data_IF_928163828451
#
_entry.id   IF_928163828451
#
_cell.length_a   1.000
_cell.length_b   1.000
_cell.length_c   1.000
_cell.angle_alpha   90.00
_cell.angle_beta   90.00
_cell.angle_gamma   90.00
#
_symmetry.space_group_name_H-M   'P 1'
#
loop_
_entity.id
_entity.type
_entity.pdbx_description
1 polymer ?
#
# COMPACT_ATOMS: atom_id res chain seq x y z
N UNK A 1 -61.90 -40.54 24.31
CA UNK A 1 -61.01 -40.57 24.06
C UNK A 1 -60.49 -40.04 22.73
N UNK A 2 -60.11 -38.90 22.34
CA UNK A 2 -58.53 -38.78 21.70
C UNK A 2 -58.85 -36.85 21.64
N UNK A 3 -57.27 -36.84 22.26
CA UNK A 3 -56.69 -35.55 22.50
C UNK A 3 -55.53 -35.06 21.71
N UNK A 4 -55.93 -33.81 20.84
CA UNK A 4 -55.13 -33.94 19.80
C UNK A 4 -54.76 -32.51 19.57
N UNK A 5 -53.25 -32.48 20.59
CA UNK A 5 -52.75 -31.22 20.29
C UNK A 5 -52.23 -30.68 19.46
N UNK A 6 -51.88 -29.34 19.26
CA UNK A 6 -52.14 -28.81 17.85
C UNK A 6 -50.17 -28.84 18.35
N UNK A 7 -48.98 -28.71 17.15
CA UNK A 7 -47.75 -28.39 17.86
C UNK A 7 -47.31 -27.10 17.76
N UNK A 8 -47.11 -26.42 18.77
CA UNK A 8 -46.55 -25.43 18.72
C UNK A 8 -44.98 -24.78 19.08
N UNK A 9 -44.37 -26.41 18.50
CA UNK A 9 -42.88 -26.05 18.12
C UNK A 9 -41.74 -25.75 16.89
N UNK A 10 -43.09 -25.11 15.65
CA UNK A 10 -42.35 -25.00 14.69
C UNK A 10 -41.93 -23.72 14.59
N UNK A 11 -42.59 -22.30 15.42
CA UNK A 11 -42.07 -21.44 15.48
C UNK A 11 -40.65 -20.43 16.23
N UNK A 12 -40.36 -21.09 17.01
CA UNK A 12 -39.27 -21.16 18.09
C UNK A 12 -37.72 -21.47 17.14
N UNK A 13 -37.71 -22.22 16.25
CA UNK A 13 -36.67 -22.65 15.65
C UNK A 13 -36.53 -22.09 14.59
N UNK A 14 -37.07 -20.89 13.83
CA UNK A 14 -36.91 -20.15 12.89
C UNK A 14 -36.04 -18.84 13.82
N UNK A 15 -36.37 -18.34 14.58
CA UNK A 15 -35.86 -17.29 15.09
C UNK A 15 -34.37 -17.06 16.13
N UNK A 16 -33.78 -18.59 16.40
CA UNK A 16 -33.03 -18.81 16.74
C UNK A 16 -31.27 -19.20 15.91
N UNK A 17 -32.05 -19.17 14.31
CA UNK A 17 -31.14 -19.68 13.79
C UNK A 17 -30.50 -18.24 12.71
N UNK A 18 -31.59 -17.54 12.71
CA UNK A 18 -31.11 -15.84 12.16
C UNK A 18 -30.55 -14.96 12.81
N UNK A 19 -29.95 -15.27 14.31
CA UNK A 19 -29.37 -14.32 15.10
C UNK A 19 -27.91 -14.93 15.30
N UNK A 20 -27.62 -15.75 14.69
CA UNK A 20 -26.22 -16.64 14.96
C UNK A 20 -25.03 -15.87 13.39
N UNK A 21 -26.08 -15.73 12.29
CA UNK A 21 -25.45 -15.22 11.06
C UNK A 21 -25.20 -13.17 11.46
N UNK A 22 -25.80 -12.70 12.32
CA UNK A 22 -25.37 -11.24 12.27
C UNK A 22 -24.00 -11.41 13.32
N UNK A 23 -23.08 -12.46 13.74
CA UNK A 23 -21.92 -11.92 14.51
C UNK A 23 -20.74 -12.19 13.75
N UNK A 24 -20.51 -12.20 12.61
CA UNK A 24 -19.23 -11.94 11.90
C UNK A 24 -19.09 -10.31 12.20
N UNK A 25 -18.21 -10.30 13.05
CA UNK A 25 -17.36 -8.74 12.98
C UNK A 25 -17.00 -8.54 11.17
N UNK A 26 -17.12 -7.01 11.26
CA UNK A 26 -16.54 -6.66 10.06
C UNK A 26 -15.67 -6.85 9.90
N UNK A 27 -14.44 -8.18 9.33
CA UNK A 27 -13.38 -8.21 8.95
C UNK A 27 -12.99 -7.15 8.19
N UNK A 28 -12.72 -5.19 8.66
CA UNK A 28 -12.20 -4.36 8.15
C UNK A 28 -11.27 -3.72 9.30
N UNK A 29 -10.31 -3.98 9.92
CA UNK A 29 -9.29 -3.68 10.52
C UNK A 29 -8.24 -3.98 9.47
N UNK A 30 -8.07 -3.62 8.29
CA UNK A 30 -6.41 -3.48 8.13
C UNK A 30 -5.39 -2.94 9.55
N UNK A 31 -4.93 -4.11 9.88
CA UNK A 31 -4.12 -3.86 11.17
C UNK A 31 -2.94 -2.90 10.47
N UNK A 32 -2.73 -1.09 10.24
CA UNK A 32 -1.35 -1.09 10.26
C UNK A 32 -0.03 -1.48 11.13
N UNK A 33 0.23 -2.59 10.58
CA UNK A 33 1.51 -2.73 11.24
C UNK A 33 2.80 -1.45 10.97
N UNK A 34 3.32 -1.19 11.84
CA UNK A 34 4.28 -0.05 11.47
C UNK A 34 5.03 -0.21 9.95
N UNK A 35 4.89 -1.36 9.36
CA UNK A 35 5.62 -1.13 7.84
C UNK A 35 4.62 -1.04 6.95
N UNK A 36 2.70 -0.39 7.17
CA UNK A 36 2.42 0.32 6.07
C UNK A 36 2.07 1.62 6.27
N UNK A 37 2.94 2.41 7.55
CA UNK A 37 2.43 3.31 7.45
C UNK A 37 3.89 4.18 6.38
N UNK A 38 2.39 5.11 5.39
CA UNK A 38 3.95 6.02 4.87
C UNK A 38 3.57 7.03 5.16
N UNK A 39 4.20 8.34 4.84
CA UNK A 39 3.71 10.21 5.33
C UNK A 39 3.03 10.67 4.26
N UNK A 40 2.98 10.01 2.40
CA UNK A 40 1.73 10.47 1.89
C UNK A 40 2.00 9.64 0.49
N UNK A 41 0.98 9.67 0.03
CA UNK A 41 0.99 8.84 -1.51
C UNK A 41 1.74 8.84 -2.40
N UNK A 42 2.21 7.87 -3.59
CA UNK A 42 3.04 8.41 -4.67
C UNK A 42 2.22 9.25 -5.40
N UNK A 43 1.04 9.62 -5.22
CA UNK A 43 0.88 10.69 -6.27
C UNK A 43 0.86 12.47 -5.71
N UNK A 44 0.91 12.11 -4.28
CA UNK A 44 1.44 13.60 -3.19
C UNK A 44 2.78 13.82 -3.40
N UNK A 45 3.59 12.81 -3.50
CA UNK A 45 5.40 12.83 -3.70
C UNK A 45 5.19 13.65 -5.08
N UNK A 46 4.25 13.01 -5.99
CA UNK A 46 4.77 13.59 -7.15
C UNK A 46 4.59 14.92 -7.78
N UNK A 47 3.38 15.67 -6.85
CA UNK A 47 2.81 17.07 -6.99
C UNK A 47 3.48 17.72 -6.38
N UNK A 48 4.60 17.26 -5.14
CA UNK A 48 5.24 17.74 -4.38
C UNK A 48 6.41 18.33 -5.09
N UNK A 49 7.36 17.07 -5.84
CA UNK A 49 8.22 17.13 -6.40
C UNK A 49 8.19 18.02 -7.70
N UNK A 50 7.23 17.77 -8.52
CA UNK A 50 6.60 18.80 -9.38
C UNK A 50 6.52 20.18 -9.60
N UNK A 51 6.67 20.60 -8.15
CA UNK A 51 6.02 22.01 -7.51
C UNK A 51 8.02 22.39 -6.78
N UNK A 52 8.74 21.59 -7.00
CA UNK A 52 10.44 21.47 -6.52
C UNK A 52 10.41 21.86 -4.85
N UNK A 53 9.30 21.04 -4.30
CA UNK A 53 9.41 21.02 -2.68
C UNK A 53 10.75 20.38 -2.43
N UNK A 54 11.07 20.92 -1.47
CA UNK A 54 12.74 20.48 -0.95
C UNK A 54 12.06 19.53 -0.01
N UNK A 55 10.94 19.47 0.68
CA UNK A 55 10.77 18.26 1.80
C UNK A 55 10.53 16.80 1.21
N UNK A 56 9.33 17.20 0.49
CA UNK A 56 9.60 16.04 -0.61
C UNK A 56 10.53 15.33 -1.30
N UNK A 57 11.53 15.85 -1.75
CA UNK A 57 12.99 16.32 -2.27
C UNK A 57 13.91 14.78 -1.04
N UNK A 58 13.47 16.15 0.38
CA UNK A 58 13.84 14.61 1.25
C UNK A 58 13.52 13.84 1.99
N UNK A 59 12.23 14.09 1.79
CA UNK A 59 11.84 12.29 2.21
C UNK A 59 11.90 11.07 1.02
N UNK A 60 12.05 12.07 -0.20
CA UNK A 60 12.36 10.96 -1.75
C UNK A 60 13.99 10.12 -1.72
N UNK A 61 14.91 10.87 -0.97
CA UNK A 61 15.93 10.94 -0.72
C UNK A 61 16.48 9.61 0.34
N UNK A 62 15.70 10.05 1.27
CA UNK A 62 15.46 9.19 2.80
C UNK A 62 14.65 8.01 1.96
N UNK A 63 14.15 7.68 1.65
CA UNK A 63 13.42 6.50 0.88
C UNK A 63 14.12 5.56 0.39
N UNK A 64 14.86 6.03 -0.61
CA UNK A 64 16.03 5.75 -1.48
C UNK A 64 16.55 4.98 -0.84
N UNK A 65 17.79 5.66 0.21
CA UNK A 65 18.76 5.35 0.85
C UNK A 65 18.00 3.98 1.82
N UNK A 66 17.40 4.44 2.35
CA UNK A 66 17.01 3.51 3.55
C UNK A 66 16.73 2.24 2.64
N UNK A 67 16.48 1.77 2.05
CA UNK A 67 15.76 0.84 0.99
C UNK A 67 17.02 0.39 -0.02
N UNK A 68 17.90 1.10 -0.19
CA UNK A 68 19.23 0.59 -1.24
C UNK A 68 19.60 -0.93 -1.04
N UNK A 69 19.33 -1.80 -2.28
CA UNK A 69 20.28 -3.25 -2.15
C UNK A 69 18.96 -3.93 -2.21
N UNK A 70 19.41 -5.47 -2.18
CA UNK A 70 18.52 -6.03 -1.94
C UNK A 70 16.85 -5.97 -1.75
N UNK A 71 15.90 -6.21 -2.20
CA UNK A 71 14.10 -6.33 -1.91
C UNK A 71 13.78 -7.97 -1.63
N UNK A 72 12.46 -7.51 -1.00
CA UNK A 72 12.25 -8.90 -0.55
C UNK A 72 11.24 -9.83 -1.53
N UNK A 73 11.10 -9.44 -3.03
CA UNK A 73 11.28 -10.19 -4.10
C UNK A 73 12.53 -10.29 -5.14
N UNK A 74 13.78 -10.24 -4.26
CA UNK A 74 14.82 -10.74 -4.76
C UNK A 74 15.62 -9.65 -6.09
N UNK A 75 14.97 -8.80 -6.01
CA UNK A 75 14.99 -7.17 -6.97
C UNK A 75 16.51 -6.85 -6.03
N UNK A 76 16.80 -5.70 -6.73
CA UNK A 76 18.08 -5.40 -6.18
C UNK A 76 18.19 -3.59 -6.55
N UNK A 77 18.22 -3.03 -6.20
CA UNK A 77 18.56 -1.67 -6.67
C UNK A 77 19.35 -0.63 -5.88
N UNK A 78 20.70 0.16 -6.74
CA UNK A 78 21.64 1.51 -6.32
C UNK A 78 20.99 2.46 -6.20
N UNK A 79 21.77 3.27 -5.55
CA UNK A 79 21.50 4.99 -6.19
C UNK A 79 23.29 4.78 -6.41
N UNK A 80 22.54 5.35 -8.08
CA UNK A 80 23.55 6.33 -8.88
C UNK A 80 24.50 7.68 -8.58
N UNK A 81 25.73 6.46 -8.77
CA UNK A 81 26.94 7.16 -7.78
C UNK A 81 27.49 8.16 -8.92
N UNK A 82 26.80 9.69 -8.67
CA UNK A 82 27.25 11.10 -9.35
C UNK A 82 26.83 11.79 -8.86
N UNK A 83 27.15 13.30 -9.27
CA UNK A 83 27.18 14.48 -8.37
C UNK A 83 25.77 15.20 -8.61
N UNK A 84 25.12 14.65 -9.55
CA UNK A 84 23.07 15.18 -9.66
C UNK A 84 22.55 14.21 -9.56
N UNK A 85 22.93 13.08 -8.62
CA UNK A 85 22.01 12.38 -8.72
C UNK A 85 20.91 12.67 -7.97
N UNK A 86 20.64 13.28 -7.49
CA UNK A 86 19.21 14.15 -6.80
C UNK A 86 18.32 14.21 -7.83
N UNK A 87 18.78 15.13 -8.56
CA UNK A 87 17.86 15.59 -9.83
C UNK A 87 17.91 14.39 -10.59
N UNK A 88 19.02 13.45 -11.23
CA UNK A 88 18.22 12.48 -11.73
C UNK A 88 17.45 11.50 -11.46
N UNK A 89 17.02 11.25 -9.84
CA UNK A 89 16.65 10.69 -8.90
C UNK A 89 14.79 11.25 -9.24
N UNK A 90 14.83 12.44 -9.15
CA UNK A 90 13.68 13.45 -9.36
C UNK A 90 12.52 12.95 -10.44
N UNK A 91 13.60 13.23 -11.63
CA UNK A 91 13.36 13.37 -13.17
C UNK A 91 13.21 11.82 -13.32
N UNK A 92 13.63 10.88 -12.77
CA UNK A 92 12.96 9.56 -13.10
C UNK A 92 12.03 9.35 -12.61
N UNK A 93 11.41 9.24 -11.41
CA UNK A 93 10.04 10.17 -10.35
C UNK A 93 9.46 10.25 -11.33
N UNK A 94 9.24 11.71 -11.88
CA UNK A 94 8.61 12.63 -12.62
C UNK A 94 7.98 12.05 -13.93
N UNK A 95 8.76 11.30 -14.12
CA UNK A 95 8.96 10.24 -15.65
C UNK A 95 8.29 9.47 -15.07
N UNK A 96 8.42 8.41 -14.40
CA UNK A 96 7.99 6.85 -13.82
C UNK A 96 6.28 7.30 -13.47
N UNK A 97 6.19 8.46 -12.49
CA UNK A 97 5.37 8.23 -11.87
C UNK A 97 3.50 8.13 -13.07
N UNK A 98 3.56 9.01 -13.82
CA UNK A 98 2.51 9.59 -15.09
C UNK A 98 2.34 7.88 -15.97
N UNK A 99 3.30 7.05 -16.14
CA UNK A 99 3.44 5.99 -16.85
C UNK A 99 2.49 4.79 -16.37
N UNK A 100 2.24 4.44 -14.87
CA UNK A 100 1.65 3.79 -13.82
C UNK A 100 0.44 4.26 -13.44
N UNK A 101 0.61 5.83 -12.75
CA UNK A 101 -0.65 6.76 -12.25
C UNK A 101 -1.56 5.64 -11.46
N UNK A 102 -1.29 4.56 -10.44
CA UNK A 102 -2.03 3.66 -9.76
C UNK A 102 -1.88 4.44 -8.16
N UNK A 103 -3.12 5.31 -8.13
CA UNK A 103 -3.37 5.85 -6.91
C UNK A 103 -3.72 5.52 -5.65
N UNK A 104 -3.79 3.52 -5.36
CA UNK A 104 -3.40 3.70 -4.46
C UNK A 104 -2.33 3.50 -3.66
N UNK A 105 -0.75 3.21 -4.49
CA UNK A 105 -0.10 3.20 -4.06
C UNK A 105 0.77 4.30 -3.22
N UNK A 106 1.51 3.88 -1.85
CA UNK A 106 1.91 4.63 -1.04
C UNK A 106 3.83 4.81 -1.81
N UNK A 107 4.44 6.55 -1.36
CA UNK A 107 5.41 6.60 -2.10
C UNK A 107 6.46 5.64 -1.82
N UNK A 108 6.70 4.90 -0.70
CA UNK A 108 7.72 4.13 -0.77
C UNK A 108 7.68 3.06 -1.75
N UNK A 109 6.72 2.19 -2.03
CA UNK A 109 6.32 1.44 -3.27
C UNK A 109 6.60 1.76 -4.27
N UNK A 110 5.70 2.88 -4.75
CA UNK A 110 6.14 3.60 -6.22
C UNK A 110 7.94 3.74 -6.43
N UNK A 111 8.75 4.41 -5.57
CA UNK A 111 9.81 4.07 -5.15
C UNK A 111 10.54 2.91 -5.42
N UNK A 112 10.91 2.22 -4.63
CA UNK A 112 10.86 0.94 -4.58
C UNK A 112 10.93 0.41 -6.24
N UNK A 113 9.64 0.20 -6.80
CA UNK A 113 9.42 -0.13 -8.21
C UNK A 113 10.27 0.83 -9.32
N UNK A 114 10.25 2.26 -9.10
CA UNK A 114 11.23 2.68 -9.73
C UNK A 114 12.30 2.52 -9.85
N UNK A 115 13.03 2.41 -8.81
CA UNK A 115 14.30 2.56 -8.36
C UNK A 115 14.97 0.67 -9.06
N UNK A 116 13.89 0.04 -8.87
CA UNK A 116 14.67 -1.24 -9.21
C UNK A 116 14.23 -1.19 -10.86
N UNK A 117 13.72 -0.68 -11.61
CA UNK A 117 13.47 -0.78 -13.25
C UNK A 117 14.27 0.09 -13.55
N UNK A 118 15.21 0.94 -12.93
CA UNK A 118 15.71 2.05 -13.29
C UNK A 118 17.21 2.18 -12.99
N UNK A 119 17.41 1.74 -11.82
CA UNK A 119 18.87 1.52 -11.22
C UNK A 119 18.93 0.45 -10.64
N UNK A 120 19.04 -0.86 -11.00
CA UNK A 120 19.29 -2.15 -10.80
C UNK A 120 20.80 -2.54 -10.57
N UNK A 121 21.23 -2.98 -9.42
CA UNK A 121 22.68 -3.74 -8.60
C UNK A 121 23.48 -4.11 -9.92
N UNK A 122 23.21 -4.23 -10.70
CA UNK A 122 24.05 -4.88 -11.67
C UNK A 122 24.22 -4.06 -13.21
N UNK A 123 24.24 -2.70 -13.03
CA UNK A 123 24.01 -1.74 -13.93
C UNK A 123 25.69 -1.49 -14.25
#
# INVERSE_FOLDING_TARGET
MKKNNFPICHVFFAFVLGIAIQLAPPKIWATETQDSYAFMSAQDLYDALSQQSQVALGYMLGIVDAKKGSQPDESCFAVPWRPDADEVLVNAYLNFWPSIADFSMKAPEALTQMMTKKFPCDS
#
